data_IF_815324707965
#
_entry.id   IF_815324707965
#
_cell.length_a   1.000
_cell.length_b   1.000
_cell.length_c   1.000
_cell.angle_alpha   90.00
_cell.angle_beta   90.00
_cell.angle_gamma   90.00
#
_symmetry.space_group_name_H-M   'P 1'
#
loop_
_entity.id
_entity.type
_entity.pdbx_description
1 polymer ?
#
# COMPACT_ATOMS: atom_id res chain seq x y z
N UNK A 1 -3.68 -0.06 35.52
CA UNK A 1 -4.28 -0.11 34.22
C UNK A 1 -5.67 0.08 34.11
N UNK A 2 -7.26 -0.51 35.00
CA UNK A 2 -8.06 -0.22 34.89
C UNK A 2 -8.91 1.43 35.17
N UNK A 3 -8.81 1.78 36.26
CA UNK A 3 -8.67 3.49 36.50
C UNK A 3 -8.29 4.48 35.73
N UNK A 4 -7.14 4.27 35.13
CA UNK A 4 -6.23 5.03 34.63
C UNK A 4 -7.03 5.35 32.90
N UNK A 5 -7.12 4.30 32.41
CA UNK A 5 -7.83 3.89 31.02
C UNK A 5 -9.46 4.60 31.18
N UNK A 6 -9.83 4.09 32.36
CA UNK A 6 -11.62 4.80 32.69
C UNK A 6 -11.59 6.15 32.73
N UNK A 7 -10.68 7.19 33.45
CA UNK A 7 -10.95 8.41 33.17
C UNK A 7 -10.80 8.82 31.79
N UNK A 8 -10.31 8.05 30.81
CA UNK A 8 -10.21 8.85 29.05
C UNK A 8 -11.62 9.06 28.63
N UNK A 9 -12.44 8.01 29.38
CA UNK A 9 -14.30 8.18 28.73
C UNK A 9 -14.71 8.83 30.23
N UNK A 10 -14.67 8.89 31.04
CA UNK A 10 -15.41 9.45 32.53
C UNK A 10 -14.58 10.18 33.18
N UNK A 11 -13.71 10.95 33.06
CA UNK A 11 -12.89 11.91 33.48
C UNK A 11 -13.67 12.96 34.45
N UNK A 12 -13.82 13.28 35.00
CA UNK A 12 -14.61 14.69 35.82
C UNK A 12 -14.57 16.13 34.76
N UNK A 13 -13.37 16.09 33.91
CA UNK A 13 -13.38 17.46 33.06
C UNK A 13 -13.40 16.72 31.43
N UNK A 14 -14.35 15.45 31.27
CA UNK A 14 -14.23 15.14 30.20
C UNK A 14 -16.13 14.70 29.66
N UNK A 15 -15.85 16.08 29.12
CA UNK A 15 -17.60 16.26 28.20
C UNK A 15 -16.88 16.21 26.72
N UNK A 16 -16.11 16.07 25.89
CA UNK A 16 -16.38 15.85 24.45
C UNK A 16 -15.00 14.87 24.36
N UNK A 17 -14.84 14.77 23.24
CA UNK A 17 -13.68 14.10 22.21
C UNK A 17 -12.58 14.93 22.30
N UNK A 18 -12.49 16.15 22.63
CA UNK A 18 -11.31 16.37 22.55
C UNK A 18 -10.43 16.52 23.80
N UNK A 19 -10.92 16.68 25.01
CA UNK A 19 -10.33 16.03 26.22
C UNK A 19 -9.96 14.98 26.38
N UNK A 20 -10.80 14.18 25.47
CA UNK A 20 -9.82 11.96 25.48
C UNK A 20 -9.01 12.32 25.50
N UNK A 21 -8.33 12.91 24.20
CA UNK A 21 -7.15 13.17 23.23
C UNK A 21 -5.50 12.76 24.69
N UNK A 22 -5.47 13.96 25.51
CA UNK A 22 -4.69 13.95 26.20
C UNK A 22 -4.68 13.18 27.59
N UNK A 23 -5.36 12.54 27.85
CA UNK A 23 -5.84 11.58 28.88
C UNK A 23 -5.25 10.22 28.09
N UNK A 24 -5.57 9.91 26.97
CA UNK A 24 -5.35 8.72 26.48
C UNK A 24 -3.62 9.10 25.89
N UNK A 25 -3.17 9.71 25.70
CA UNK A 25 -2.13 9.82 24.97
C UNK A 25 -0.83 9.30 26.09
N UNK A 26 -1.55 10.49 27.49
CA UNK A 26 -0.43 10.05 28.93
C UNK A 26 -0.55 8.64 29.30
N UNK A 27 -1.76 7.53 29.68
CA UNK A 27 -1.90 6.58 29.65
C UNK A 27 -0.89 5.60 28.83
N UNK A 28 -1.20 6.15 27.29
CA UNK A 28 -0.65 5.26 26.40
C UNK A 28 0.70 5.46 26.03
N UNK A 29 1.34 6.59 26.89
CA UNK A 29 3.04 6.75 26.93
C UNK A 29 3.60 5.74 27.44
N UNK A 30 3.44 5.01 28.75
CA UNK A 30 3.78 4.11 29.56
C UNK A 30 4.68 2.87 28.92
N UNK A 31 3.39 2.75 27.36
CA UNK A 31 3.13 1.32 27.00
C UNK A 31 4.02 1.37 25.88
N UNK A 32 5.00 2.67 25.32
CA UNK A 32 5.06 2.55 24.00
C UNK A 32 6.27 3.90 24.23
N UNK A 33 7.50 3.14 25.22
CA UNK A 33 8.66 3.79 25.58
C UNK A 33 9.62 4.28 24.45
N UNK A 34 8.76 3.94 22.73
CA UNK A 34 10.15 4.33 21.94
C UNK A 34 9.40 4.99 21.11
N UNK A 35 7.90 5.04 20.77
CA UNK A 35 7.07 5.98 20.52
C UNK A 35 6.89 7.46 21.00
N UNK A 36 6.47 8.07 20.55
CA UNK A 36 5.72 9.18 20.34
C UNK A 36 4.14 9.38 20.04
N UNK A 37 3.40 9.66 21.29
CA UNK A 37 2.35 10.30 20.70
C UNK A 37 1.67 11.62 20.55
N UNK A 38 1.31 11.71 19.45
CA UNK A 38 1.04 13.51 18.84
C UNK A 38 -0.47 13.88 18.80
N UNK A 39 -1.17 15.08 19.53
CA UNK A 39 -2.21 15.11 18.74
C UNK A 39 -2.72 15.80 17.77
N UNK A 40 -2.99 15.40 16.58
CA UNK A 40 -2.24 15.59 15.47
C UNK A 40 -4.14 16.12 14.93
N UNK A 41 -5.30 15.82 16.11
CA UNK A 41 -6.68 17.04 15.36
C UNK A 41 -6.19 18.11 14.60
N UNK A 42 -5.43 18.77 14.79
CA UNK A 42 -5.49 20.46 14.45
C UNK A 42 -4.84 20.70 12.93
N UNK A 43 -3.79 19.20 12.64
CA UNK A 43 -3.01 19.86 12.08
C UNK A 43 -2.93 18.80 10.53
N UNK A 44 -3.03 19.32 9.57
CA UNK A 44 -3.41 18.37 8.32
C UNK A 44 -1.75 18.23 7.64
N UNK A 45 -1.74 16.93 7.20
CA UNK A 45 -0.92 16.73 6.38
C UNK A 45 -0.99 16.59 4.41
N UNK A 46 -0.91 18.23 4.32
CA UNK A 46 -0.88 18.77 3.15
C UNK A 46 -0.18 18.56 2.13
N UNK A 47 1.06 18.12 3.07
CA UNK A 47 2.14 18.38 1.91
C UNK A 47 1.93 17.86 0.62
N UNK A 48 1.80 16.59 0.92
CA UNK A 48 1.95 15.56 -0.30
C UNK A 48 0.40 15.05 -1.03
N UNK A 49 -0.10 15.89 -0.14
CA UNK A 49 -2.06 15.54 -0.97
C UNK A 49 -2.53 16.38 -1.98
N UNK A 50 -1.92 16.37 -2.91
CA UNK A 50 -2.79 18.59 -4.19
C UNK A 50 -4.28 18.07 -4.15
N UNK A 51 -4.87 17.13 -4.58
CA UNK A 51 -5.91 16.93 -4.33
C UNK A 51 -7.27 16.70 -2.98
N UNK A 52 -6.40 16.57 -1.92
CA UNK A 52 -7.36 16.27 -0.86
C UNK A 52 -6.75 16.99 0.23
N UNK A 53 -6.90 19.05 0.29
CA UNK A 53 -6.14 19.40 1.11
C UNK A 53 -7.13 19.22 2.44
N UNK A 54 -7.14 19.56 3.60
CA UNK A 54 -7.64 19.36 4.88
C UNK A 54 -7.88 17.88 5.81
N UNK A 55 -7.83 16.89 4.45
CA UNK A 55 -8.65 15.69 5.20
C UNK A 55 -7.64 14.93 5.98
N UNK A 56 -6.55 14.55 5.70
CA UNK A 56 -5.64 14.51 6.43
C UNK A 56 -5.33 14.25 7.77
N UNK A 57 -6.41 14.54 8.99
CA UNK A 57 -5.91 14.92 10.19
C UNK A 57 -6.36 13.78 11.40
N UNK A 58 -5.74 12.99 11.62
CA UNK A 58 -6.17 11.56 12.86
C UNK A 58 -5.73 12.71 14.11
N UNK A 59 -6.64 12.01 15.29
CA UNK A 59 -6.83 12.91 16.07
C UNK A 59 -5.56 12.70 16.50
N UNK A 60 -4.79 11.22 16.74
CA UNK A 60 -3.32 11.21 17.47
C UNK A 60 -2.39 10.43 16.25
N UNK A 61 -1.57 10.85 16.41
CA UNK A 61 -0.41 9.98 15.41
C UNK A 61 0.54 9.61 16.35
N UNK A 62 1.38 8.34 15.98
CA UNK A 62 2.15 7.42 16.58
C UNK A 62 3.87 7.97 15.81
N UNK A 63 4.58 8.12 16.06
CA UNK A 63 6.24 8.33 15.67
C UNK A 63 7.35 7.88 16.27
N UNK A 64 8.24 7.70 16.06
CA UNK A 64 9.21 7.00 16.50
C UNK A 64 10.22 8.35 16.84
N UNK A 65 10.78 8.11 18.47
CA UNK A 65 11.03 9.24 18.84
C UNK A 65 11.89 9.29 18.16
N UNK A 66 12.95 8.89 17.55
CA UNK A 66 14.21 9.40 16.76
C UNK A 66 13.98 10.07 15.63
N UNK A 67 12.40 9.75 14.60
CA UNK A 67 11.76 10.96 14.01
C UNK A 67 11.87 12.45 13.98
N UNK A 68 11.96 12.94 15.68
CA UNK A 68 11.66 14.23 15.92
C UNK A 68 10.35 14.86 15.57
N UNK A 69 9.77 14.32 15.02
CA UNK A 69 8.48 14.44 14.57
C UNK A 69 7.32 15.68 15.43
N UNK A 70 6.72 16.71 15.17
CA UNK A 70 6.28 17.33 16.21
C UNK A 70 4.72 17.62 15.45
N UNK A 71 4.67 17.16 14.44
CA UNK A 71 3.45 17.72 13.78
C UNK A 71 2.95 16.83 12.34
N UNK A 72 1.80 16.79 12.15
CA UNK A 72 1.33 15.64 11.33
C UNK A 72 1.87 15.00 10.58
N UNK A 73 2.73 14.20 10.07
CA UNK A 73 3.51 13.35 8.62
C UNK A 73 2.90 11.99 8.40
N UNK A 74 2.26 11.66 7.57
CA UNK A 74 2.28 10.22 6.92
C UNK A 74 3.57 9.65 6.67
N UNK A 75 4.44 10.50 6.44
CA UNK A 75 5.47 9.96 5.80
C UNK A 75 6.55 9.11 7.19
N UNK A 76 6.54 9.15 8.07
CA UNK A 76 6.86 9.13 9.24
C UNK A 76 5.75 8.14 10.57
N UNK A 77 4.14 8.32 10.37
CA UNK A 77 3.78 8.18 11.02
C UNK A 77 4.36 6.54 11.46
N UNK A 78 3.53 5.94 12.23
CA UNK A 78 3.57 4.66 12.91
C UNK A 78 2.32 3.55 12.81
N UNK A 79 1.71 4.17 13.54
CA UNK A 79 -0.24 4.12 13.32
C UNK A 79 -0.63 5.13 13.73
N UNK A 80 -1.99 5.47 13.67
CA UNK A 80 -2.72 6.44 14.20
C UNK A 80 -3.96 5.63 14.97
N UNK A 81 -5.01 7.35 16.05
CA UNK A 81 -5.78 6.67 16.39
C UNK A 81 -7.04 7.93 15.95
N UNK A 82 -7.99 7.18 15.65
CA UNK A 82 -9.43 7.96 15.43
C UNK A 82 -10.50 7.86 16.67
N UNK A 83 -11.02 8.83 16.99
CA UNK A 83 -12.08 9.01 18.43
C UNK A 83 -12.92 9.51 17.73
N UNK A 84 -14.15 8.96 18.67
CA UNK A 84 -16.19 9.16 18.30
C UNK A 84 -16.36 9.32 19.36
N UNK A 85 -17.25 10.46 19.71
CA UNK A 85 -18.01 10.55 21.00
C UNK A 85 -19.06 9.73 21.05
N UNK A 86 -19.94 9.45 19.98
CA UNK A 86 -20.70 8.71 20.30
C UNK A 86 -21.20 7.49 19.02
N UNK A 87 -21.71 6.59 20.35
CA UNK A 87 -21.75 5.01 19.77
C UNK A 87 -22.43 5.03 18.53
N UNK A 88 -23.02 6.09 17.89
CA UNK A 88 -23.58 6.26 16.48
C UNK A 88 -22.56 6.17 15.42
N UNK A 89 -21.25 6.59 16.06
CA UNK A 89 -20.57 7.03 14.60
C UNK A 89 -19.40 5.86 14.83
N UNK A 90 -19.59 4.98 15.55
CA UNK A 90 -18.82 3.73 15.45
C UNK A 90 -18.94 2.78 13.85
N UNK A 91 -17.85 2.64 12.71
CA UNK A 91 -17.79 2.35 12.01
C UNK A 91 -18.30 0.98 11.41
N UNK A 92 -18.65 0.13 12.70
CA UNK A 92 -18.83 -1.36 12.44
C UNK A 92 -19.74 -1.93 13.62
N UNK A 93 -20.45 -3.00 13.07
CA UNK A 93 -21.66 -3.74 13.55
C UNK A 93 -21.31 -5.07 14.30
N UNK A 94 -20.97 -5.08 15.36
CA UNK A 94 -20.84 -6.77 15.82
C UNK A 94 -22.04 -7.94 15.97
N UNK A 95 -22.84 -7.16 15.80
CA UNK A 95 -24.07 -8.22 15.75
C UNK A 95 -23.99 -8.60 14.66
N UNK A 96 -24.65 -10.03 15.07
CA UNK A 96 -24.72 -11.11 13.95
C UNK A 96 -26.76 -10.51 12.91
N UNK A 97 -26.66 -9.54 13.11
CA UNK A 97 -28.21 -9.16 12.74
C UNK A 97 -28.03 -8.16 11.24
N UNK A 98 -27.17 -7.82 11.22
CA UNK A 98 -26.80 -7.15 9.99
C UNK A 98 -25.28 -6.94 8.79
N UNK A 99 -25.01 -6.73 8.15
CA UNK A 99 -23.90 -6.06 7.90
C UNK A 99 -22.72 -5.60 8.72
N UNK A 100 -21.71 -6.56 8.69
CA UNK A 100 -20.79 -5.96 10.02
C UNK A 100 -20.02 -4.39 9.81
N UNK A 101 -20.31 -3.94 8.48
CA UNK A 101 -19.72 -2.79 7.68
C UNK A 101 -21.53 -1.77 7.88
N UNK A 102 -21.51 -0.82 9.03
CA UNK A 102 -22.60 -0.34 9.67
C UNK A 102 -22.91 0.92 8.49
N UNK A 103 -24.25 0.43 8.08
CA UNK A 103 -24.56 1.52 6.94
C UNK A 103 -25.40 2.63 6.76
N UNK A 104 -25.50 3.40 8.31
CA UNK A 104 -25.70 4.75 8.75
C UNK A 104 -24.52 5.93 7.84
N UNK A 105 -25.13 7.07 8.06
CA UNK A 105 -24.00 7.49 7.19
C UNK A 105 -22.82 8.17 8.32
N UNK A 106 -22.56 8.22 9.20
CA UNK A 106 -21.84 8.82 10.13
C UNK A 106 -20.91 7.77 10.51
N UNK A 107 -21.80 6.42 10.20
CA UNK A 107 -20.78 5.01 10.50
C UNK A 107 -19.95 4.87 8.97
N UNK A 108 -20.72 5.59 7.61
CA UNK A 108 -19.99 5.01 6.53
C UNK A 108 -19.01 6.80 6.23
N UNK A 109 -18.85 7.59 7.00
CA UNK A 109 -18.12 8.71 7.24
C UNK A 109 -16.77 8.50 7.76
N UNK A 110 -16.69 7.60 9.28
CA UNK A 110 -15.90 7.09 9.54
C UNK A 110 -14.71 5.93 9.16
N UNK A 111 -15.84 5.01 8.49
CA UNK A 111 -15.05 4.67 7.78
C UNK A 111 -14.04 4.99 6.20
N UNK A 112 -14.81 6.14 6.16
CA UNK A 112 -14.25 6.75 4.69
C UNK A 112 -12.89 7.47 5.30
N UNK A 113 -13.10 8.22 6.87
CA UNK A 113 -11.79 8.71 7.60
C UNK A 113 -10.58 7.61 7.80
N UNK A 114 -10.87 6.89 8.11
CA UNK A 114 -10.22 5.54 8.95
C UNK A 114 -9.31 5.06 7.10
N UNK A 115 -9.85 4.67 6.33
CA UNK A 115 -9.69 4.22 5.19
C UNK A 115 -8.76 5.22 4.08
N UNK A 116 -9.11 6.34 4.32
CA UNK A 116 -8.54 7.64 3.76
C UNK A 116 -6.90 7.79 4.77
N UNK A 117 -7.01 7.82 6.21
CA UNK A 117 -5.82 7.72 6.23
C UNK A 117 -5.01 6.41 6.56
N UNK A 118 -5.22 5.08 6.33
CA UNK A 118 -4.49 3.93 6.04
C UNK A 118 -4.22 4.11 4.62
N UNK A 119 -4.92 4.84 3.83
CA UNK A 119 -4.18 4.62 1.89
C UNK A 119 -3.11 5.95 2.38
N UNK A 120 -3.21 6.95 3.16
CA UNK A 120 -2.22 7.57 3.09
C UNK A 120 -1.09 7.12 3.70
N UNK A 121 -1.10 6.50 4.72
CA UNK A 121 0.04 5.57 5.22
C UNK A 121 0.23 4.66 4.29
N UNK A 122 -0.10 4.01 3.93
CA UNK A 122 0.18 2.57 2.78
C UNK A 122 1.10 3.49 1.72
N UNK A 123 0.75 4.74 1.11
CA UNK A 123 1.09 5.07 -0.30
C UNK A 123 2.49 6.35 0.16
N UNK A 124 2.33 6.69 1.47
CA UNK A 124 3.46 7.69 1.99
C UNK A 124 4.48 6.77 2.49
N UNK A 125 4.76 5.82 2.60
CA UNK A 125 5.85 5.19 2.85
C UNK A 125 5.65 3.37 2.15
N UNK A 126 7.18 2.65 2.26
CA UNK A 126 6.96 1.44 1.70
C UNK A 126 6.95 0.47 3.09
N UNK A 127 5.24 0.33 2.62
CA UNK A 127 4.35 -0.56 3.88
C UNK A 127 4.06 -2.02 3.13
N UNK A 128 3.70 -3.27 3.93
CA UNK A 128 2.95 -4.04 3.38
C UNK A 128 2.24 -4.26 4.18
N UNK A 129 1.47 -3.47 5.39
CA UNK A 129 0.35 -3.56 5.60
C UNK A 129 0.48 -2.07 6.88
N UNK A 130 -0.72 -1.64 7.64
CA UNK A 130 -0.33 -0.78 8.50
C UNK A 130 -1.43 -0.88 9.89
N UNK A 131 -1.62 -0.59 10.96
CA UNK A 131 -2.46 -0.51 11.97
C UNK A 131 -2.69 0.47 12.32
N UNK A 132 -4.68 0.99 12.60
CA UNK A 132 -4.97 1.85 13.28
C UNK A 132 -5.66 1.79 14.69
N UNK A 133 -6.16 2.43 15.29
CA UNK A 133 -6.99 2.16 16.33
C UNK A 133 -8.63 3.70 16.42
N UNK A 134 -9.41 2.65 16.19
CA UNK A 134 -10.33 3.57 16.29
C UNK A 134 -11.26 3.36 18.02
N UNK A 135 -11.42 4.36 18.56
CA UNK A 135 -12.33 4.93 20.25
C UNK A 135 -13.42 5.16 19.78
N UNK A 136 -14.44 4.83 20.38
CA UNK A 136 -15.53 5.24 19.94
C UNK A 136 -16.21 5.39 21.84
N UNK A 137 -16.05 6.44 22.80
CA UNK A 137 -16.64 6.48 23.91
C UNK A 137 -15.56 5.21 24.51
N UNK A 138 -15.94 4.37 25.22
CA UNK A 138 -15.24 3.71 26.09
C UNK A 138 -15.24 2.00 25.57
N UNK A 139 -14.89 1.97 24.04
CA UNK A 139 -14.86 1.30 23.59
C UNK A 139 -13.71 0.96 22.16
N UNK A 140 -12.89 0.24 22.05
CA UNK A 140 -11.77 0.52 20.96
C UNK A 140 -11.88 -0.98 19.93
N UNK A 141 -10.95 -0.85 18.89
CA UNK A 141 -11.17 -1.71 17.95
C UNK A 141 -9.91 -1.25 17.57
N UNK A 142 -9.30 -2.53 17.17
CA UNK A 142 -8.18 -2.48 16.38
C UNK A 142 -8.28 -2.82 15.51
N UNK A 143 -7.21 -1.97 14.01
CA UNK A 143 -7.55 -2.12 12.62
C UNK A 143 -6.23 -2.65 12.56
N UNK A 144 -6.18 -3.60 11.23
CA UNK A 144 -5.07 -3.99 10.67
C UNK A 144 -5.17 -3.92 9.28
N UNK A 145 -4.77 -2.76 8.20
CA UNK A 145 -4.54 -2.56 6.75
C UNK A 145 -3.99 -3.49 6.39
N UNK A 146 -4.19 -4.03 4.82
CA UNK A 146 -3.35 -4.31 4.11
C UNK A 146 -3.86 -4.25 2.32
N UNK A 147 -3.42 -4.56 1.55
CA UNK A 147 -3.53 -4.31 0.03
C UNK A 147 -5.26 -5.07 -0.24
N UNK A 148 -5.24 -5.87 0.29
CA UNK A 148 -6.57 -6.47 0.45
C UNK A 148 -8.03 -6.27 1.24
N UNK A 149 -7.99 -5.12 1.99
CA UNK A 149 -9.01 -4.47 2.72
C UNK A 149 -8.72 -4.09 4.23
N UNK A 150 -9.59 -4.50 5.40
CA UNK A 150 -9.02 -4.44 6.78
C UNK A 150 -9.37 -5.60 7.61
N UNK A 151 -8.78 -6.05 8.43
CA UNK A 151 -9.21 -6.91 9.74
C UNK A 151 -9.18 -6.11 10.96
N UNK A 152 -10.61 -5.99 11.61
CA UNK A 152 -11.00 -5.24 12.53
C UNK A 152 -11.24 -6.57 13.80
N UNK A 153 -10.58 -6.12 15.00
CA UNK A 153 -11.39 -6.77 16.19
C UNK A 153 -13.07 -6.44 16.12
N UNK A 154 -13.40 -7.49 17.55
CA UNK A 154 -14.60 -7.15 17.56
C UNK A 154 -14.14 -5.64 18.96
N UNK A 155 -15.34 -4.83 19.26
CA UNK A 155 -15.34 -4.03 20.24
C UNK A 155 -14.75 -4.54 21.25
N UNK A 156 -14.38 -3.61 22.39
CA UNK A 156 -13.81 -4.26 23.43
C UNK A 156 -13.87 -2.91 24.24
N UNK A 157 -14.22 -2.55 25.64
CA UNK A 157 -13.91 -1.96 26.41
C UNK A 157 -12.53 -1.67 26.98
N UNK A 158 -11.93 -0.99 26.36
CA UNK A 158 -10.66 -0.35 26.41
C UNK A 158 -10.18 -0.32 28.23
N UNK A 159 -10.91 0.21 29.12
CA UNK A 159 -10.34 -0.33 30.57
C UNK A 159 -10.62 -1.36 31.20
N UNK A 160 -11.54 -2.21 31.10
CA UNK A 160 -11.56 -3.60 31.35
C UNK A 160 -10.86 -4.30 30.92
N UNK A 161 -10.61 -4.69 29.51
CA UNK A 161 -9.81 -5.41 28.92
C UNK A 161 -8.79 -5.08 28.52
N UNK A 162 -7.45 -6.01 28.37
CA UNK A 162 -5.81 -5.80 28.03
C UNK A 162 -5.58 -4.97 27.22
N UNK A 163 -6.61 -5.39 25.83
CA UNK A 163 -6.35 -5.81 24.65
C UNK A 163 -5.37 -4.37 24.02
N UNK A 164 -6.13 -3.18 24.36
CA UNK A 164 -5.43 -1.93 23.98
C UNK A 164 -4.05 -1.69 24.19
N UNK A 165 -3.37 -1.89 25.69
CA UNK A 165 -2.07 -2.24 26.43
C UNK A 165 -1.26 -2.98 25.88
N UNK A 166 -2.20 -4.73 25.76
CA UNK A 166 -1.01 -5.57 25.00
C UNK A 166 -0.43 -5.05 23.55
N UNK A 167 -1.96 -4.13 22.77
CA UNK A 167 -1.49 -4.07 21.23
C UNK A 167 -0.53 -3.25 21.32
N UNK A 168 -0.26 -2.25 22.19
CA UNK A 168 0.48 -0.65 22.26
C UNK A 168 2.09 -1.08 22.83
N UNK A 169 2.22 -1.91 23.12
CA UNK A 169 3.25 -2.67 24.34
C UNK A 169 4.03 -3.74 23.21
N UNK A 170 3.28 -4.58 22.50
CA UNK A 170 3.58 -4.67 21.43
C UNK A 170 4.19 -4.81 20.28
N UNK A 171 3.51 -3.91 20.03
CA UNK A 171 3.59 -2.40 18.89
C UNK A 171 5.04 -2.04 18.75
N UNK A 172 5.68 -1.61 19.98
CA UNK A 172 6.51 -0.72 20.39
C UNK A 172 7.67 -1.57 20.54
N UNK A 173 7.42 -2.56 20.87
CA UNK A 173 8.65 -4.03 21.04
C UNK A 173 8.75 -5.02 19.45
N UNK A 174 7.47 -4.69 18.74
CA UNK A 174 7.87 -5.28 17.23
C UNK A 174 9.10 -4.62 16.59
N UNK A 175 9.40 -5.72 15.57
CA UNK A 175 10.16 -5.15 14.70
C UNK A 175 9.49 -3.99 13.18
N UNK A 176 10.13 -3.65 13.06
CA UNK A 176 9.77 -2.69 11.68
C UNK A 176 8.93 -3.25 10.87
N UNK A 177 9.86 -4.90 10.07
CA UNK A 177 9.16 -5.54 9.38
C UNK A 177 8.08 -6.03 9.93
N UNK A 178 7.48 -6.32 11.23
CA UNK A 178 5.97 -6.52 11.86
C UNK A 178 5.45 -5.67 12.19
N UNK A 179 5.69 -4.41 12.18
CA UNK A 179 4.97 -2.72 12.17
C UNK A 179 4.60 -2.67 11.19
N UNK A 180 4.96 -3.43 9.71
CA UNK A 180 4.64 -3.59 8.60
C UNK A 180 5.35 -2.59 7.35
N UNK A 181 6.70 -2.17 7.79
CA UNK A 181 7.51 -1.50 6.78
C UNK A 181 7.81 -2.82 6.10
N UNK A 182 8.26 -2.46 4.82
CA UNK A 182 9.12 -3.39 3.87
C UNK A 182 10.37 -3.81 3.99
N UNK A 183 11.14 -4.87 4.79
CA UNK A 183 12.58 -5.15 4.68
C UNK A 183 13.29 -5.07 3.33
N UNK A 184 12.60 -5.13 2.32
CA UNK A 184 13.44 -5.20 0.97
C UNK A 184 13.49 -3.31 0.73
N UNK A 185 13.22 -2.74 1.20
CA UNK A 185 13.47 -0.95 0.70
C UNK A 185 14.02 -0.51 1.65
N UNK A 186 14.95 0.08 1.83
CA UNK A 186 15.69 0.56 2.61
C UNK A 186 16.25 1.94 2.70
N UNK A 187 16.70 2.79 3.35
CA UNK A 187 17.27 4.01 3.13
C UNK A 187 18.71 3.69 2.63
N UNK A 188 19.21 4.17 1.87
CA UNK A 188 20.75 3.80 1.49
C UNK A 188 22.07 5.43 2.23
N UNK A 189 22.32 4.68 3.38
CA UNK A 189 23.11 5.49 4.35
C UNK A 189 24.68 5.81 3.55
N UNK A 190 24.93 5.27 2.39
CA UNK A 190 25.75 5.70 1.84
C UNK A 190 25.88 7.15 1.55
N UNK A 191 26.65 8.12 1.86
CA UNK A 191 26.43 9.31 1.23
C UNK A 191 26.91 9.40 -0.19
N UNK A 192 28.33 8.68 -0.04
CA UNK A 192 28.77 8.51 -1.60
C UNK A 192 28.35 8.00 -2.57
N UNK A 193 28.03 6.71 -2.57
CA UNK A 193 27.32 5.93 -3.72
C UNK A 193 25.48 6.87 -3.47
N UNK A 194 24.91 8.04 -2.42
CA UNK A 194 23.58 8.08 -2.99
C UNK A 194 24.03 9.16 -3.41
N UNK A 195 25.14 10.47 -3.56
CA UNK A 195 25.64 11.21 -4.43
C UNK A 195 25.45 10.59 -5.79
N UNK A 196 26.15 9.71 -5.73
CA UNK A 196 25.76 9.63 -7.33
C UNK A 196 25.05 8.88 -8.04
N UNK A 197 23.82 7.95 -7.58
CA UNK A 197 22.47 7.84 -7.74
C UNK A 197 21.64 9.20 -7.94
N UNK A 198 21.72 10.26 -7.52
CA UNK A 198 21.23 11.55 -7.45
C UNK A 198 21.53 11.90 -8.76
N UNK A 199 22.78 11.96 -8.69
CA UNK A 199 23.15 12.69 -10.10
C UNK A 199 22.85 11.94 -11.11
N UNK A 200 23.17 10.76 -11.36
CA UNK A 200 22.45 9.98 -12.88
C UNK A 200 21.30 10.39 -12.62
N UNK A 201 20.18 10.14 -11.75
CA UNK A 201 18.54 10.17 -11.73
C UNK A 201 17.76 11.78 -11.84
N UNK A 202 19.08 12.85 -11.66
CA UNK A 202 18.53 13.86 -11.51
C UNK A 202 17.86 13.99 -10.21
N UNK A 203 17.85 13.70 -9.14
CA UNK A 203 17.27 13.52 -8.18
C UNK A 203 18.25 14.85 -7.25
N UNK A 204 17.04 15.71 -6.55
CA UNK A 204 17.93 16.68 -5.99
C UNK A 204 18.33 15.98 -4.10
N UNK A 205 19.18 17.07 -3.92
CA UNK A 205 20.18 16.35 -3.20
C UNK A 205 19.52 16.48 -1.67
N UNK A 206 18.50 16.95 -1.62
CA UNK A 206 17.49 16.79 0.10
C UNK A 206 16.95 15.21 0.05
N UNK A 207 16.58 14.57 -1.50
CA UNK A 207 15.96 13.79 -1.19
C UNK A 207 16.20 12.10 -0.80
N UNK A 208 16.08 11.48 0.08
CA UNK A 208 16.05 10.40 0.10
C UNK A 208 16.60 9.50 -1.11
N UNK A 209 17.70 8.50 -0.66
CA UNK A 209 17.80 7.27 -1.93
C UNK A 209 17.16 6.11 -1.20
N UNK A 210 16.62 5.43 -2.24
CA UNK A 210 16.02 4.16 -1.30
C UNK A 210 17.15 2.99 -1.96
N UNK A 211 17.62 1.95 -1.38
CA UNK A 211 17.69 0.72 -2.05
C UNK A 211 16.92 -0.21 -2.07
N UNK A 212 16.68 -0.92 -3.12
CA UNK A 212 15.59 -1.91 -3.80
C UNK A 212 16.14 -3.13 -3.43
N UNK A 213 15.96 -4.52 -2.85
CA UNK A 213 16.58 -5.98 -2.64
C UNK A 213 15.48 -6.80 -3.42
N UNK A 214 15.48 -7.19 -4.78
CA UNK A 214 14.53 -7.59 -5.07
C UNK A 214 15.17 -9.13 -5.72
N UNK A 215 14.14 -10.56 -4.91
CA UNK A 215 15.04 -11.50 -4.91
C UNK A 215 13.90 -12.42 -6.29
N UNK A 216 14.84 -12.39 -7.38
CA UNK A 216 13.73 -13.45 -8.35
C UNK A 216 13.57 -14.22 -8.58
N UNK A 217 12.54 -15.20 -9.21
CA UNK A 217 12.29 -16.88 -9.21
C UNK A 217 13.12 -18.03 -8.55
N UNK A 218 14.43 -17.35 -9.14
CA UNK A 218 15.66 -18.41 -9.01
C UNK A 218 16.42 -18.31 -7.37
N UNK A 219 16.03 -17.27 -6.89
CA UNK A 219 16.27 -16.91 -5.38
C UNK A 219 17.56 -15.80 -6.20
N UNK A 220 17.76 -15.10 -6.99
CA UNK A 220 18.78 -14.46 -7.35
C UNK A 220 18.76 -13.05 -6.62
N UNK A 221 19.29 -12.70 -5.63
CA UNK A 221 19.11 -11.29 -5.67
C UNK A 221 20.16 -10.16 -6.42
N UNK A 222 18.64 -8.95 -6.79
CA UNK A 222 19.28 -8.10 -7.03
C UNK A 222 18.88 -6.69 -6.72
N UNK A 223 20.50 -5.79 -6.24
CA UNK A 223 20.09 -4.55 -5.71
C UNK A 223 19.90 -3.46 -6.76
N UNK A 224 18.93 -2.28 -6.50
CA UNK A 224 18.36 -1.24 -7.02
C UNK A 224 18.44 -0.27 -6.12
N UNK A 225 18.93 0.92 -6.67
CA UNK A 225 19.23 2.37 -6.12
C UNK A 225 18.32 3.42 -6.55
N UNK A 226 17.61 4.41 -6.10
CA UNK A 226 16.97 5.48 -6.57
C UNK A 226 15.59 5.39 -5.34
N UNK A 227 14.33 5.74 -6.54
CA UNK A 227 13.47 6.23 -6.02
C UNK A 227 12.76 7.11 -6.39
N UNK A 228 13.16 8.25 -7.51
CA UNK A 228 12.04 9.59 -8.41
C UNK A 228 11.40 8.43 -8.80
N UNK A 229 10.06 8.97 -7.96
CA UNK A 229 8.62 8.44 -8.36
C UNK A 229 8.30 8.92 -10.15
N UNK A 230 8.28 8.17 -10.73
CA UNK A 230 7.78 8.03 -12.42
C UNK A 230 6.51 8.24 -12.18
N UNK A 231 6.25 7.50 -11.24
CA UNK A 231 4.54 7.30 -11.47
C UNK A 231 3.80 6.56 -9.97
N UNK A 232 2.32 7.17 -9.45
CA UNK A 232 1.77 7.12 -8.16
C UNK A 232 0.56 6.54 -8.54
N UNK A 233 0.14 5.38 -8.32
CA UNK A 233 -1.39 4.46 -8.12
C UNK A 233 -2.05 5.74 -7.42
N UNK A 234 -3.35 5.48 -7.67
CA UNK A 234 -4.31 5.78 -6.74
C UNK A 234 -4.29 5.26 -5.50
N UNK A 235 -4.37 6.59 -4.19
CA UNK A 235 -3.77 6.66 -2.99
C UNK A 235 -5.23 5.34 -1.77
N UNK A 236 -5.75 4.19 -2.54
CA UNK A 236 -6.93 3.96 -1.68
C UNK A 236 -5.85 2.74 -1.23
N UNK A 237 -6.39 2.48 0.00
CA UNK A 237 -6.08 1.32 0.85
C UNK A 237 -5.90 -0.28 0.26
N UNK A 238 -6.99 -0.35 -0.52
CA UNK A 238 -7.34 -1.80 -0.96
C UNK A 238 -7.36 -1.56 -2.50
N UNK A 239 -6.11 -1.94 -3.09
CA UNK A 239 -5.16 -1.41 -4.62
C UNK A 239 -4.63 -2.06 -4.92
N UNK A 240 -3.73 -1.82 -5.95
CA UNK A 240 -2.93 -2.66 -6.60
C UNK A 240 -1.72 -1.87 -5.98
N UNK A 241 -1.74 -0.49 -5.43
CA UNK A 241 -0.55 0.30 -5.30
C UNK A 241 0.62 0.70 -5.70
N UNK A 242 0.13 0.34 -7.08
CA UNK A 242 1.55 0.61 -8.34
C UNK A 242 2.08 1.62 -8.49
N UNK A 243 3.42 1.15 -8.07
CA UNK A 243 4.71 2.49 -8.49
C UNK A 243 5.48 2.18 -9.43
N UNK A 244 5.81 3.45 -9.83
CA UNK A 244 6.89 3.17 -11.17
C UNK A 244 8.14 4.44 -10.11
N UNK A 245 9.24 3.49 -10.33
CA UNK A 245 10.41 4.56 -10.04
C UNK A 245 11.53 4.44 -10.83
N UNK A 246 12.78 5.42 -11.19
CA UNK A 246 13.45 5.49 -11.52
C UNK A 246 14.87 4.94 -10.71
N UNK A 247 15.40 4.14 -10.92
CA UNK A 247 16.18 3.87 -10.26
C UNK A 247 17.64 3.54 -10.85
N UNK A 248 18.72 2.66 -10.48
CA UNK A 248 20.37 2.55 -10.90
C UNK A 248 20.41 1.29 -10.59
N UNK A 249 21.21 0.38 -11.28
CA UNK A 249 21.29 -1.06 -11.61
C UNK A 249 23.17 -0.87 -10.78
N UNK A 250 23.62 -1.96 -10.50
CA UNK A 250 24.79 -1.92 -9.50
C UNK A 250 25.72 -1.44 -10.91
N UNK A 251 25.74 -1.32 -12.11
CA UNK A 251 26.54 -1.51 -12.98
C UNK A 251 26.62 0.17 -13.38
N UNK A 252 25.39 0.97 -12.89
CA UNK A 252 25.13 2.48 -12.57
C UNK A 252 24.45 2.80 -14.15
N UNK A 253 23.64 2.09 -14.37
CA UNK A 253 22.74 2.23 -15.40
C UNK A 253 21.19 2.83 -15.06
N UNK A 254 20.83 3.39 -15.53
CA UNK A 254 18.79 3.43 -15.53
C UNK A 254 18.18 2.69 -15.61
N UNK A 255 17.22 2.26 -14.75
CA UNK A 255 16.19 1.34 -15.23
C UNK A 255 14.95 1.99 -14.58
N UNK A 256 13.65 1.20 -14.97
CA UNK A 256 12.27 1.37 -14.53
C UNK A 256 11.93 0.25 -13.73
N UNK A 257 11.90 0.75 -12.64
CA UNK A 257 11.41 -0.46 -11.19
C UNK A 257 9.80 -0.14 -11.22
N UNK A 258 8.92 -1.30 -11.79
CA UNK A 258 7.09 -1.41 -11.17
C UNK A 258 7.51 -1.80 -10.12
N UNK A 259 6.71 -1.35 -9.14
CA UNK A 259 6.39 -2.12 -7.74
C UNK A 259 4.52 -1.93 -7.85
N UNK A 260 3.77 -3.36 -7.71
CA UNK A 260 2.82 -3.92 -7.40
C UNK A 260 2.53 -4.57 -6.50
N UNK A 261 0.58 -4.81 -6.15
CA UNK A 261 0.23 -5.12 -6.03
C UNK A 261 -0.78 -6.51 -6.67
N UNK A 262 -0.25 -7.54 -6.97
CA UNK A 262 -0.79 -8.17 -8.51
C UNK A 262 -2.01 -8.78 -7.26
N UNK A 263 -2.94 -9.45 -8.07
CA UNK A 263 -3.79 -10.27 -7.55
C UNK A 263 -4.18 -12.03 -7.90
N UNK A 264 -3.86 -12.20 -7.17
CA UNK A 264 -3.55 -14.27 -6.84
C UNK A 264 -4.61 -14.68 -7.87
N UNK A 265 -4.63 -14.52 -9.22
CA UNK A 265 -5.75 -15.69 -10.00
C UNK A 265 -4.84 -16.72 -10.27
N UNK A 266 -5.56 -17.67 -10.74
CA UNK A 266 -5.42 -18.87 -12.15
C UNK A 266 -4.91 -18.06 -13.42
N UNK A 267 -6.24 -17.63 -13.51
CA UNK A 267 -6.44 -16.45 -14.75
C UNK A 267 -5.39 -15.45 -15.16
N UNK A 268 -4.94 -15.17 -13.82
CA UNK A 268 -4.26 -13.87 -14.58
C UNK A 268 -2.56 -14.73 -14.21
N UNK A 269 -2.05 -14.41 -15.19
CA UNK A 269 -0.62 -14.38 -15.48
C UNK A 269 0.50 -13.18 -15.12
N UNK A 270 1.52 -13.80 -14.31
CA UNK A 270 2.15 -12.86 -14.00
C UNK A 270 2.81 -11.77 -15.51
N UNK A 271 3.19 -10.74 -15.36
CA UNK A 271 3.50 -9.45 -16.57
C UNK A 271 4.53 -10.04 -16.88
N UNK A 272 5.68 -10.14 -15.93
CA UNK A 272 7.24 -11.15 -15.98
C UNK A 272 6.98 -12.09 -17.45
N UNK A 273 6.03 -13.21 -17.33
CA UNK A 273 5.92 -14.48 -18.44
C UNK A 273 5.41 -14.03 -19.50
N UNK A 274 4.75 -12.93 -19.47
CA UNK A 274 4.06 -12.20 -20.75
C UNK A 274 5.00 -11.66 -21.41
N UNK A 275 6.14 -11.38 -21.12
CA UNK A 275 7.15 -10.36 -21.45
C UNK A 275 7.97 -11.62 -21.99
N UNK A 276 8.25 -12.84 -21.30
CA UNK A 276 9.29 -13.61 -21.95
C UNK A 276 8.56 -14.35 -22.84
N UNK A 277 7.10 -14.65 -22.93
CA UNK A 277 6.68 -14.67 -24.58
C UNK A 277 6.78 -13.82 -25.83
N UNK A 278 6.54 -12.79 -25.52
CA UNK A 278 6.62 -11.78 -26.13
C UNK A 278 8.13 -11.86 -26.78
N UNK A 279 9.26 -12.34 -25.51
CA UNK A 279 10.79 -12.04 -26.40
C UNK A 279 10.69 -13.19 -26.49
N UNK A 280 10.06 -14.61 -27.53
CA UNK A 280 10.71 -15.75 -27.83
C UNK A 280 9.97 -15.37 -28.78
N UNK A 281 8.64 -14.91 -29.23
CA UNK A 281 8.25 -14.55 -30.67
C UNK A 281 8.86 -13.26 -31.15
N UNK A 282 9.96 -13.20 -30.59
CA UNK A 282 10.06 -11.32 -31.36
C UNK A 282 9.32 -10.66 -31.51
N UNK A 283 8.69 -10.02 -30.58
CA UNK A 283 8.03 -9.20 -30.62
C UNK A 283 8.49 -7.32 -30.68
N UNK A 284 8.50 -7.00 -31.37
CA UNK A 284 9.12 -5.85 -31.70
C UNK A 284 8.45 -4.62 -30.29
N UNK A 285 9.38 -3.11 -30.21
CA UNK A 285 9.17 -2.43 -29.79
C UNK A 285 8.17 -2.41 -28.54
N UNK A 286 8.93 -3.68 -27.78
CA UNK A 286 8.59 -3.77 -26.03
C UNK A 286 9.45 -3.75 -25.46
N UNK A 287 9.67 -3.04 -23.98
CA UNK A 287 10.80 -2.84 -22.95
C UNK A 287 11.52 -4.69 -22.81
N UNK A 288 12.58 -4.27 -22.50
CA UNK A 288 13.46 -6.01 -22.36
C UNK A 288 13.09 -5.62 -20.48
N UNK A 289 12.64 -7.17 -20.16
CA UNK A 289 12.98 -7.52 -18.76
C UNK A 289 14.19 -7.39 -18.24
N UNK A 290 14.76 -6.75 -17.37
CA UNK A 290 15.98 -7.40 -16.59
C UNK A 290 15.64 -8.46 -15.38
N UNK A 291 14.58 -8.13 -14.79
CA UNK A 291 14.45 -8.87 -13.60
C UNK A 291 12.75 -8.82 -13.29
N UNK A 292 12.05 -9.61 -12.68
CA UNK A 292 10.85 -9.92 -11.83
C UNK A 292 10.20 -10.98 -11.01
N UNK A 293 9.29 -10.86 -10.54
CA UNK A 293 8.93 -12.04 -9.74
C UNK A 293 8.23 -11.67 -8.33
N UNK A 294 7.64 -12.71 -7.99
CA UNK A 294 7.09 -12.22 -6.64
C UNK A 294 7.80 -12.02 -5.69
N UNK A 295 7.43 -10.70 -4.63
CA UNK A 295 8.18 -11.18 -3.64
C UNK A 295 8.41 -11.87 -2.61
N UNK A 296 9.33 -12.04 -2.23
CA UNK A 296 9.31 -13.26 -1.01
C UNK A 296 9.33 -12.85 0.49
N UNK A 297 9.16 -13.29 1.74
CA UNK A 297 9.39 -12.92 3.15
C UNK A 297 8.12 -12.94 3.84
N UNK A 298 7.71 -12.39 4.96
CA UNK A 298 6.90 -12.14 5.89
C UNK A 298 5.72 -11.17 5.41
N UNK A 299 4.74 -11.19 4.94
CA UNK A 299 3.89 -9.67 5.05
C UNK A 299 3.35 -9.96 3.30
N UNK A 300 4.20 -9.99 2.50
CA UNK A 300 4.43 -10.03 1.20
C UNK A 300 2.93 -10.44 0.45
N UNK A 301 2.17 -10.82 1.08
CA UNK A 301 1.12 -11.63 0.92
C UNK A 301 0.08 -10.73 1.74
N UNK A 302 -1.21 -10.68 1.20
CA UNK A 302 -2.23 -10.12 1.98
C UNK A 302 -3.04 -11.09 2.90
N UNK A 303 -3.25 -10.91 3.88
CA UNK A 303 -4.07 -11.55 4.88
C UNK A 303 -5.28 -11.39 4.99
N UNK A 304 -6.30 -9.93 5.23
CA UNK A 304 -7.67 -9.65 4.89
C UNK A 304 -8.68 -10.78 4.39
N UNK A 305 -7.99 -11.81 3.50
CA UNK A 305 -8.53 -12.53 2.68
C UNK A 305 -9.18 -13.85 3.47
N UNK A 306 -8.10 -14.29 4.38
CA UNK A 306 -7.73 -15.37 5.41
C UNK A 306 -9.18 -15.00 6.17
N UNK A 307 -9.58 -14.05 6.68
CA UNK A 307 -10.31 -13.66 7.54
C UNK A 307 -12.02 -13.52 7.14
N UNK A 308 -12.32 -14.08 6.31
CA UNK A 308 -13.72 -14.10 5.54
C UNK A 308 -14.49 -15.21 5.92
N UNK A 309 -15.64 -15.35 6.79
CA UNK A 309 -16.42 -16.68 6.16
C UNK A 309 -16.99 -16.87 5.24
N UNK A 310 -17.11 -17.74 4.70
CA UNK A 310 -18.18 -17.57 3.40
C UNK A 310 -19.57 -17.56 3.40
N UNK A 311 -20.00 -16.36 3.08
CA UNK A 311 -21.86 -15.95 2.97
C UNK A 311 -21.50 -16.06 1.81
N UNK A 312 -22.49 -16.36 0.89
CA UNK A 312 -23.31 -16.65 -0.41
C UNK A 312 -23.73 -15.41 -1.22
N UNK A 313 -22.87 -14.06 -0.35
CA UNK A 313 -23.29 -12.68 -1.76
C UNK A 313 -21.67 -12.25 -1.40
N UNK A 314 -20.97 -12.57 -0.34
CA UNK A 314 -19.94 -11.58 -0.55
C UNK A 314 -18.91 -11.98 -2.02
N UNK A 315 -18.59 -10.74 -2.22
CA UNK A 315 -17.44 -10.42 -2.97
C UNK A 315 -16.35 -11.10 -2.80
N UNK A 316 -15.86 -12.48 -3.43
CA UNK A 316 -14.20 -12.91 -2.69
C UNK A 316 -13.30 -11.94 -2.31
N UNK A 317 -13.10 -11.37 -1.21
CA UNK A 317 -11.85 -10.71 -1.30
C UNK A 317 -10.45 -11.02 -1.90
N UNK A 318 -10.11 -10.07 -2.61
CA UNK A 318 -8.86 -10.25 -3.79
C UNK A 318 -8.06 -10.71 -2.88
N UNK A 319 -7.11 -11.93 -2.58
CA UNK A 319 -5.63 -12.17 -2.32
C UNK A 319 -4.51 -11.24 -3.27
N UNK A 320 -3.77 -10.56 -2.76
CA UNK A 320 -2.72 -10.05 -3.28
C UNK A 320 -1.00 -10.70 -2.61
N UNK A 321 -0.64 -10.42 -3.69
CA UNK A 321 1.26 -10.72 -3.45
C UNK A 321 2.04 -9.73 -4.40
N UNK A 322 2.76 -8.53 -3.52
CA UNK A 322 3.46 -7.97 -3.94
C UNK A 322 4.50 -8.64 -5.06
N UNK A 323 4.77 -7.73 -6.34
CA UNK A 323 5.17 -8.25 -7.26
C UNK A 323 6.28 -6.79 -8.22
N UNK A 324 7.29 -6.91 -8.43
CA UNK A 324 8.65 -6.36 -9.17
C UNK A 324 8.13 -6.91 -10.78
N UNK A 325 8.33 -5.92 -11.39
CA UNK A 325 9.29 -5.88 -12.62
C UNK A 325 10.12 -4.89 -13.26
N UNK A 326 11.45 -5.03 -13.37
CA UNK A 326 12.38 -3.96 -13.71
C UNK A 326 12.91 -4.11 -14.76
N UNK A 327 12.40 -2.59 -16.22
CA UNK A 327 12.51 -2.86 -17.26
C UNK A 327 14.26 -2.44 -17.33
N UNK A 328 14.53 -2.36 -18.79
CA UNK A 328 15.90 -1.47 -19.27
C UNK A 328 15.51 -0.44 -19.56
N UNK A 329 14.71 -0.07 -20.56
CA UNK A 329 14.61 0.50 -20.97
C UNK A 329 14.02 2.04 -20.59
N UNK A 330 13.92 2.93 -20.40
CA UNK A 330 13.48 4.51 -19.28
C UNK A 330 12.69 5.44 -20.52
N UNK A 331 11.56 5.42 -20.73
CA UNK A 331 11.15 6.55 -21.70
C UNK A 331 10.37 7.19 -21.30
N UNK A 332 9.30 8.16 -21.79
CA UNK A 332 8.67 9.76 -21.53
C UNK A 332 7.17 8.82 -22.29
N UNK A 333 6.09 9.34 -20.96
CA UNK A 333 4.68 8.70 -21.98
C UNK A 333 4.81 9.70 -22.89
N UNK A 334 3.52 8.85 -23.75
CA UNK A 334 3.46 9.06 -25.02
C UNK A 334 2.76 11.08 -25.08
N UNK A 335 2.17 11.25 -24.13
CA UNK A 335 1.40 12.66 -23.88
C UNK A 335 2.74 13.81 -23.87
N UNK A 336 3.60 13.78 -23.32
CA UNK A 336 4.85 14.50 -23.21
C UNK A 336 5.79 14.85 -24.56
N UNK A 337 5.34 14.18 -26.18
CA UNK A 337 5.75 14.03 -27.32
C UNK A 337 6.15 15.71 -27.41
N UNK A 338 7.70 15.91 -28.50
CA UNK A 338 7.69 16.97 -29.03
C UNK A 338 7.50 17.67 -30.24
N UNK A 339 7.02 16.88 -30.61
CA UNK A 339 6.72 17.16 -31.92
C UNK A 339 5.45 16.20 -32.63
N UNK A 340 5.01 16.16 -33.95
CA UNK A 340 3.85 14.94 -34.48
C UNK A 340 4.65 14.16 -34.96
N UNK A 341 5.83 13.99 -35.10
CA UNK A 341 6.63 12.80 -35.81
C UNK A 341 7.00 11.54 -34.77
N UNK A 342 7.58 12.70 -33.44
CA UNK A 342 7.48 11.53 -32.50
C UNK A 342 5.80 10.44 -31.99
N UNK A 343 4.73 11.69 -31.90
CA UNK A 343 3.26 10.82 -31.44
C UNK A 343 2.76 9.77 -32.52
N UNK A 344 3.12 10.39 -34.14
CA UNK A 344 3.11 9.44 -34.92
C UNK A 344 3.57 8.46 -35.13
N UNK A 345 4.97 8.45 -34.83
CA UNK A 345 6.38 7.50 -34.89
C UNK A 345 6.08 6.47 -33.40
N UNK A 346 6.28 6.99 -32.51
CA UNK A 346 5.75 6.36 -31.36
C UNK A 346 4.40 5.35 -31.20
N UNK A 347 3.26 5.96 -31.89
CA UNK A 347 1.80 5.04 -32.09
C UNK A 347 2.04 4.57 -32.81
N UNK A 348 2.52 4.39 -34.14
CA UNK A 348 3.05 3.45 -35.22
C UNK A 348 3.65 1.88 -34.83
N UNK A 349 4.90 2.39 -33.86
CA UNK A 349 5.45 1.32 -32.82
C UNK A 349 4.79 0.43 -32.08
N UNK A 350 3.89 1.01 -31.83
CA UNK A 350 3.04 0.35 -30.75
C UNK A 350 1.79 -0.57 -30.92
N UNK A 351 1.52 0.30 -32.30
CA UNK A 351 0.70 -0.64 -33.37
C UNK A 351 1.24 -2.15 -33.68
N UNK A 352 2.66 -1.93 -34.28
CA UNK A 352 3.35 -3.12 -34.43
C UNK A 352 3.98 -4.02 -33.47
N UNK A 353 4.05 -3.65 -32.41
CA UNK A 353 3.59 -4.52 -31.62
C UNK A 353 2.84 -5.35 -31.25
N UNK A 354 1.52 -4.63 -30.95
CA UNK A 354 0.26 -5.44 -30.61
C UNK A 354 0.28 -6.21 -31.90
N UNK A 355 0.43 -5.40 -33.26
CA UNK A 355 -0.04 -6.43 -34.34
C UNK A 355 0.99 -8.05 -34.50
N UNK A 356 2.25 -7.94 -34.13
CA UNK A 356 3.41 -8.86 -34.21
C UNK A 356 2.88 -9.88 -32.83
N UNK A 357 2.11 -9.54 -31.83
CA UNK A 357 2.11 -9.90 -30.47
C UNK A 357 0.94 -10.76 -30.47
N UNK A 358 -0.15 -10.61 -31.38
CA UNK A 358 -1.40 -11.09 -31.53
C UNK A 358 -1.13 -12.19 -32.91
N UNK A 359 -0.66 -11.93 -34.27
CA UNK A 359 -0.36 -13.09 -34.56
C UNK A 359 0.28 -14.05 -34.37
N UNK A 360 1.61 -13.80 -33.44
CA UNK A 360 2.62 -14.35 -33.39
C UNK A 360 2.18 -15.09 -32.23
N UNK A 361 2.62 -14.57 -31.42
CA UNK A 361 2.38 -14.66 -29.47
C UNK A 361 1.34 -15.14 -29.40
N UNK A 362 0.21 -15.39 -30.02
CA UNK A 362 -1.35 -14.87 -29.66
C UNK A 362 -1.89 -14.94 -28.52
N UNK A 363 -1.09 -13.26 -28.50
CA UNK A 363 -1.70 -12.38 -27.09
C UNK A 363 -2.14 -11.34 -27.33
N UNK A 364 -3.45 -10.62 -26.95
CA UNK A 364 -4.45 -9.65 -27.07
C UNK A 364 -3.65 -8.65 -25.84
N UNK A 365 -3.50 -7.37 -25.78
CA UNK A 365 -3.05 -6.36 -24.96
C UNK A 365 -4.01 -6.24 -24.31
N UNK A 366 -5.17 -5.86 -24.74
CA UNK A 366 -6.58 -4.84 -23.89
C UNK A 366 -6.32 -4.11 -23.53
N UNK A 367 -5.25 -3.47 -23.37
CA UNK A 367 -5.22 -1.93 -22.44
C UNK A 367 -4.39 -1.18 -23.44
N UNK A 368 -4.40 -0.93 -24.74
CA UNK A 368 -3.89 0.21 -25.62
C UNK A 368 -4.44 1.86 -25.06
N UNK A 369 -3.23 2.19 -24.85
CA UNK A 369 -3.89 3.90 -24.04
C UNK A 369 -2.48 4.68 -24.55
N UNK A 370 -2.65 6.03 -24.68
CA UNK A 370 -1.92 7.05 -24.06
C UNK A 370 -0.82 7.15 -23.48
N UNK A 371 -1.50 6.35 -22.21
CA UNK A 371 -0.84 6.09 -21.17
C UNK A 371 0.35 4.94 -20.66
N UNK A 372 0.29 3.58 -22.07
CA UNK A 372 1.07 2.56 -22.38
C UNK A 372 1.48 2.55 -23.52
N UNK A 373 2.19 4.12 -23.77
CA UNK A 373 2.66 3.97 -25.00
C UNK A 373 4.36 5.25 -24.65
N UNK A 374 5.67 4.58 -24.17
CA UNK A 374 6.41 5.20 -24.28
C UNK A 374 7.07 5.63 -24.99
N UNK A 375 7.72 7.01 -24.88
CA UNK A 375 8.53 7.51 -26.30
C UNK A 375 10.18 7.56 -25.84
N UNK A 376 11.25 6.86 -26.55
CA UNK A 376 12.47 6.84 -26.63
C UNK A 376 13.36 7.92 -27.02
N UNK A 377 14.50 8.11 -27.07
CA UNK A 377 15.44 9.24 -27.82
C UNK A 377 15.00 8.62 -29.39
N UNK A 378 15.02 9.78 -29.97
CA UNK A 378 14.81 9.38 -31.24
C UNK A 378 13.59 9.25 -32.12
N UNK A 379 12.98 9.05 -31.06
CA UNK A 379 10.59 8.49 -31.29
C UNK A 379 10.47 7.79 -31.39
N UNK A 380 11.13 6.62 -31.14
CA UNK A 380 10.91 5.18 -30.98
C UNK A 380 10.03 5.00 -29.81
N UNK A 381 8.80 4.13 -30.38
CA UNK A 381 8.04 3.86 -29.31
C UNK A 381 7.93 2.33 -28.42
N UNK A 382 7.91 2.28 -27.15
CA UNK A 382 7.63 0.87 -26.74
C UNK A 382 5.98 1.01 -26.25
N UNK A 383 5.48 -0.47 -26.60
CA UNK A 383 4.28 -0.22 -25.68
C UNK A 383 4.36 -1.32 -24.63
N UNK A 384 4.08 -0.84 -23.84
CA UNK A 384 4.22 -1.45 -21.68
C UNK A 384 2.77 -1.27 -21.32
N UNK A 385 2.65 -2.01 -20.03
CA UNK A 385 1.38 -2.44 -19.31
C UNK A 385 1.05 -3.56 -19.80
N UNK A 386 1.71 -5.02 -20.29
CA UNK A 386 0.71 -5.78 -20.26
C UNK A 386 0.20 -7.16 -19.50
N UNK A 387 -0.23 -6.27 -18.35
CA UNK A 387 -0.18 -7.02 -16.96
C UNK A 387 -2.01 -7.73 -17.54
N UNK A 388 -2.74 -7.33 -18.46
CA UNK A 388 -4.08 -7.02 -18.71
C UNK A 388 -4.05 -8.04 -20.12
N UNK A 389 -3.04 -8.57 -20.09
CA UNK A 389 -2.83 -9.28 -21.64
C UNK A 389 -3.74 -10.45 -21.47
N UNK A 390 -4.19 -11.44 -22.60
CA UNK A 390 -4.58 -12.53 -22.59
C UNK A 390 -4.60 -12.88 -23.45
N UNK A 391 -3.95 -14.69 -23.16
CA UNK A 391 -3.25 -15.75 -24.86
C UNK A 391 -4.75 -16.04 -25.21
N UNK A 392 -4.77 -15.21 -26.61
CA UNK A 392 -5.98 -15.87 -27.29
C UNK A 392 -6.98 -17.39 -27.46
N UNK A 393 -6.14 -18.13 -27.04
CA UNK A 393 -6.36 -19.80 -27.01
C UNK A 393 -7.53 -20.47 -25.73
N UNK A 394 -7.39 -18.75 -24.63
CA UNK A 394 -7.55 -19.16 -23.49
C UNK A 394 -8.88 -18.95 -23.32
N UNK A 395 -9.42 -20.30 -23.24
CA UNK A 395 -11.63 -20.65 -23.09
C UNK A 395 -12.15 -19.82 -21.79
N UNK A 396 -11.22 -19.54 -21.13
CA UNK A 396 -11.47 -19.16 -19.65
C UNK A 396 -12.71 -17.59 -19.44
N UNK A 397 -13.48 -17.89 -19.24
CA UNK A 397 -14.56 -16.58 -18.56
C UNK A 397 -13.85 -15.49 -18.65
N UNK A 398 -14.87 -14.27 -19.18
CA UNK A 398 -14.64 -12.72 -18.61
C UNK A 398 -14.80 -12.82 -17.02
N UNK A 399 -13.77 -13.20 -16.57
CA UNK A 399 -13.93 -12.25 -14.90
C UNK A 399 -13.78 -11.04 -14.65
N UNK A 400 -14.37 -10.82 -13.58
CA UNK A 400 -15.22 -9.47 -13.14
C UNK A 400 -13.96 -8.84 -12.64
N UNK A 401 -13.16 -9.13 -11.97
CA UNK A 401 -11.82 -9.24 -11.48
C UNK A 401 -11.52 -7.47 -12.25
N UNK A 402 -11.20 -7.48 -13.32
CA UNK A 402 -10.34 -6.29 -13.76
C UNK A 402 -11.29 -5.20 -14.25
N UNK A 403 -12.27 -5.12 -13.50
CA UNK A 403 -13.09 -3.87 -13.33
C UNK A 403 -12.67 -2.98 -11.80
N UNK A 404 -12.11 -1.59 -12.03
CA UNK A 404 -12.32 -1.08 -10.30
C UNK A 404 -13.62 -0.65 -10.48
N UNK A 405 -14.33 -1.97 -9.88
CA UNK A 405 -16.14 -1.01 -9.15
C UNK A 405 -15.46 -0.80 -7.88
N UNK A 406 -16.14 0.45 -7.45
CA UNK A 406 -16.14 1.08 -5.81
C UNK A 406 -15.47 0.52 -5.10
N UNK A 407 -15.03 0.31 -4.61
CA UNK A 407 -14.37 -0.53 -3.04
C UNK A 407 -15.44 -0.03 -2.05
N UNK A 408 -16.11 -0.97 -1.98
CA UNK A 408 -16.53 -1.44 -0.32
C UNK A 408 -15.42 -1.93 0.35
N UNK A 409 -15.05 -0.83 1.45
CA UNK A 409 -14.16 -1.94 2.35
C UNK A 409 -14.45 -2.68 2.81
N UNK A 410 -14.28 -3.90 2.62
CA UNK A 410 -15.15 -5.06 2.97
C UNK A 410 -13.50 -5.19 4.35
N UNK A 411 -14.38 -4.98 5.69
CA UNK A 411 -14.07 -5.22 7.17
C UNK A 411 -14.97 -6.40 7.47
N UNK A 412 -14.16 -7.64 8.43
CA UNK A 412 -14.73 -8.09 9.23
C UNK A 412 -13.92 -9.03 10.50
N UNK A 413 -14.89 -9.15 11.62
CA UNK A 413 -14.61 -10.13 12.75
C UNK A 413 -13.60 -10.66 13.11
N UNK A 414 -12.63 -10.23 14.04
CA UNK A 414 -12.10 -11.63 14.39
C UNK A 414 -12.40 -11.63 16.03
N UNK A 415 -12.68 -12.69 16.35
CA UNK A 415 -12.67 -12.66 17.30
C UNK A 415 -11.58 -12.98 18.52
N UNK A 416 -11.39 -11.80 19.59
CA UNK A 416 -10.76 -12.04 20.44
C UNK A 416 -9.83 -13.54 20.87
N UNK A 417 -9.06 -13.66 21.06
CA UNK A 417 -8.32 -15.30 21.33
C UNK A 417 -8.87 -16.53 20.81
N UNK A 418 -7.44 -16.50 19.53
CA UNK A 418 -7.39 -17.88 19.49
C UNK A 418 -5.97 -17.78 18.45
N UNK A 419 -5.31 -16.91 17.53
CA UNK A 419 -4.22 -17.15 16.61
C UNK A 419 -3.60 -16.21 16.64
N UNK A 420 -3.21 -14.91 17.66
CA UNK A 420 -1.81 -14.68 17.61
C UNK A 420 -1.10 -14.59 18.65
N UNK A 421 -0.23 -16.15 18.10
CA UNK A 421 0.81 -17.16 18.40
C UNK A 421 0.47 -18.40 18.99
N UNK A 422 0.27 -19.32 17.74
CA UNK A 422 0.81 -20.46 18.38
C UNK A 422 1.71 -21.53 17.87
N UNK A 423 2.86 -20.95 17.59
CA UNK A 423 4.14 -21.56 17.28
C UNK A 423 5.20 -21.14 18.96
N UNK A 424 5.52 -22.17 19.09
CA UNK A 424 6.26 -21.98 20.24
C UNK A 424 7.92 -21.98 19.83
N UNK A 425 8.22 -20.75 19.58
CA UNK A 425 9.52 -20.25 19.75
C UNK A 425 9.85 -20.74 20.98
N UNK A 426 11.08 -21.71 21.30
CA UNK A 426 11.52 -21.83 21.86
C UNK A 426 13.35 -20.70 21.90
N UNK A 427 13.76 -20.35 23.48
CA UNK A 427 14.46 -20.10 22.85
C UNK A 427 16.09 -19.89 22.20
#
# INVERSE_FOLDING_TARGET
MKQQFYEVGHGTDVDGELEMYEIMMKHSAKYCPDLELINTSGQSDDANWEHQPGLLKPDISAYTKESGVVYNDFTRTEFFMEFKWKEGDDGFDDSDKGPFEKVTQQATDTRGQLSTYAGALLISQFRTHAFSIQITRDYARLIRWDRAGAIVTRKFCYYEEPFLVDFLWRYNYASAEARGHDPTVTELKDRSHAKKVRATLGIEESQRVWKFVLIDENGEEHHFFGGKVAFKGVGVPASRATRGFLVVDSQGNRRYLKDTWRILSDTIQKEGDVYALLKEHNVPHVPDVVVSGNAVGDWQRTKTHEYVTPTSQDAMLRNHQRYFIVFAQVGTPLKDFKNSFELVQATSHAIEAHKVAYEKAKILHRDISVGNILVMDGGQGLLIDWEFSKPLDSSAPRTLERTVRNLAIHVRKTALAQTWGSEPYTC
#
